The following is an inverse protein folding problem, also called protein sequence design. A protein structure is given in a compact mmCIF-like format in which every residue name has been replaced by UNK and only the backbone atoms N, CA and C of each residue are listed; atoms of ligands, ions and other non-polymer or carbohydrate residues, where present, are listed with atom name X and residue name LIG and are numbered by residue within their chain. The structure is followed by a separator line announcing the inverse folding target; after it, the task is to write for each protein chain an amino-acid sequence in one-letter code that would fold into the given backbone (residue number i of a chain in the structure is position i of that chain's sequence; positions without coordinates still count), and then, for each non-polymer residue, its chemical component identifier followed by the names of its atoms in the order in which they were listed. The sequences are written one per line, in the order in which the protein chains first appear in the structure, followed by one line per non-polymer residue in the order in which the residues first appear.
data_IF_618234649823
#
_entry.id   IF_618234649823
#
_cell.length_a   1.000
_cell.length_b   1.000
_cell.length_c   1.000
_cell.angle_alpha   90.00
_cell.angle_beta   90.00
_cell.angle_gamma   90.00
#
_symmetry.space_group_name_H-M   'P 1'
#
loop_
_entity.id
_entity.type
_entity.pdbx_description
1 polymer ?
#
# COMPACT_ATOMS: atom_id res chain seq x y z
N UNK A 1 0.35 -49.54 -3.32
CA UNK A 1 1.44 -48.63 -4.06
C UNK A 1 0.54 -47.90 -4.61
N UNK A 2 -0.06 -46.95 -4.27
CA UNK A 2 -1.32 -45.78 -4.98
C UNK A 2 -0.36 -44.69 -5.04
N UNK A 3 0.10 -44.24 -6.39
CA UNK A 3 0.11 -42.59 -6.21
C UNK A 3 -0.81 -42.23 -6.56
N UNK A 4 -1.41 -41.73 -5.58
CA UNK A 4 -1.54 -40.48 -5.17
C UNK A 4 -0.81 -38.90 -5.57
N UNK A 5 -0.38 -39.27 -6.93
CA UNK A 5 -0.02 -37.67 -7.13
C UNK A 5 -1.16 -36.95 -7.43
N UNK A 6 -1.66 -36.09 -6.13
CA UNK A 6 -2.25 -35.20 -6.03
C UNK A 6 -1.23 -33.81 -7.08
N UNK A 7 -1.72 -34.10 -8.34
CA UNK A 7 -1.66 -32.64 -9.07
C UNK A 7 -2.02 -31.36 -8.64
N UNK A 8 -1.25 -31.00 -7.62
CA UNK A 8 -1.10 -29.69 -7.36
C UNK A 8 -1.63 -29.10 -8.52
N UNK A 9 -2.97 -28.81 -9.27
CA UNK A 9 -3.21 -27.98 -10.05
C UNK A 9 -2.67 -26.42 -9.54
N UNK A 10 -1.42 -26.30 -10.07
CA UNK A 10 -1.43 -24.87 -9.86
C UNK A 10 -2.26 -24.02 -10.74
N UNK A 11 -2.83 -23.05 -10.28
CA UNK A 11 -3.95 -22.14 -10.82
C UNK A 11 -3.34 -21.54 -11.98
N UNK A 12 -3.44 -22.10 -13.15
CA UNK A 12 -3.14 -21.01 -14.59
C UNK A 12 -4.56 -20.41 -13.97
N UNK A 13 -3.78 -18.73 -14.10
CA UNK A 13 -4.24 -17.58 -13.91
C UNK A 13 -5.53 -17.03 -15.61
N UNK A 14 -6.29 -17.41 -15.48
CA UNK A 14 -7.52 -16.94 -17.11
C UNK A 14 -6.94 -15.91 -17.41
N UNK A 15 -7.20 -15.22 -18.52
CA UNK A 15 -6.82 -14.19 -19.12
C UNK A 15 -8.33 -13.07 -18.20
N UNK A 16 -9.20 -13.41 -17.84
CA UNK A 16 -10.14 -12.62 -16.67
C UNK A 16 -9.72 -12.05 -15.72
N UNK A 17 -8.89 -13.06 -14.51
CA UNK A 17 -8.17 -12.61 -13.49
C UNK A 17 -6.81 -11.71 -14.04
N UNK A 18 -6.02 -11.97 -15.37
CA UNK A 18 -4.81 -11.18 -15.28
C UNK A 18 -5.55 -9.75 -16.15
N UNK A 19 -6.67 -9.29 -16.77
CA UNK A 19 -7.03 -8.66 -16.96
C UNK A 19 -7.41 -7.80 -15.34
N UNK A 20 -8.33 -8.17 -14.65
CA UNK A 20 -8.43 -7.52 -13.53
C UNK A 20 -7.39 -7.38 -12.81
N UNK A 21 -6.50 -7.89 -12.06
CA UNK A 21 -5.12 -7.51 -12.00
C UNK A 21 -4.44 -6.04 -12.59
N UNK A 22 -4.19 -6.48 -14.04
CA UNK A 22 -3.73 -4.88 -14.82
C UNK A 22 -4.78 -4.12 -14.09
N UNK A 23 -6.08 -3.95 -14.29
CA UNK A 23 -6.87 -3.05 -14.22
C UNK A 23 -6.65 -2.43 -13.11
N UNK A 24 -6.83 -3.43 -11.67
CA UNK A 24 -7.08 -2.79 -10.02
C UNK A 24 -5.15 -2.23 -10.59
N UNK A 25 -4.38 -2.79 -10.78
CA UNK A 25 -2.78 -1.80 -10.44
C UNK A 25 -3.12 -0.41 -11.69
N UNK A 26 -3.77 -0.24 -12.55
CA UNK A 26 -4.11 0.88 -13.40
C UNK A 26 -4.61 1.66 -12.33
N UNK A 27 -5.94 1.24 -11.60
CA UNK A 27 -6.26 2.02 -10.72
C UNK A 27 -5.24 2.43 -9.44
N UNK A 28 -5.09 1.89 -8.90
CA UNK A 28 -3.66 2.37 -7.86
C UNK A 28 -2.85 3.18 -8.48
N UNK A 29 -2.32 3.11 -10.05
CA UNK A 29 -1.33 3.96 -10.01
C UNK A 29 -2.43 5.67 -10.29
N UNK A 30 -3.22 5.42 -11.14
CA UNK A 30 -4.11 6.78 -11.25
C UNK A 30 -4.57 7.67 -9.72
N UNK A 31 -4.68 7.26 -8.80
CA UNK A 31 -4.71 6.72 -6.67
C UNK A 31 -3.97 7.79 -7.11
N UNK A 32 -1.89 6.77 -6.79
CA UNK A 32 -1.03 7.41 -6.10
C UNK A 32 -0.61 8.79 -7.01
N UNK A 33 -1.08 9.04 -8.48
CA UNK A 33 -0.90 10.23 -8.98
C UNK A 33 -1.79 11.04 -8.56
N UNK A 34 -3.07 10.90 -8.21
CA UNK A 34 -4.06 11.58 -7.84
C UNK A 34 -3.52 12.40 -6.30
N UNK A 35 -3.31 11.32 -5.75
CA UNK A 35 -2.87 11.67 -4.36
C UNK A 35 -1.34 12.65 -4.19
N UNK A 36 -0.54 12.57 -5.12
CA UNK A 36 0.69 13.09 -5.05
C UNK A 36 0.08 14.38 -6.15
N UNK A 37 -0.96 15.07 -6.69
CA UNK A 37 -1.55 15.70 -7.47
C UNK A 37 -2.02 17.02 -5.97
N UNK A 38 -2.43 16.58 -4.71
CA UNK A 38 -2.58 17.46 -3.67
C UNK A 38 -1.20 17.89 -3.30
N UNK A 39 -0.02 17.77 -3.41
CA UNK A 39 1.04 18.80 -2.96
C UNK A 39 1.42 19.71 -4.00
N UNK A 40 1.28 19.39 -5.10
CA UNK A 40 1.34 19.79 -6.57
C UNK A 40 0.49 21.21 -6.36
N UNK A 41 -1.15 21.12 -6.18
CA UNK A 41 -2.18 21.75 -5.99
C UNK A 41 -2.49 22.66 -4.90
N UNK A 42 -1.75 22.13 -3.86
CA UNK A 42 -2.63 22.85 -2.57
C UNK A 42 -1.23 23.78 -2.03
N UNK A 43 -1.86 24.96 -1.30
CA UNK A 43 -1.33 25.98 -1.13
C UNK A 43 -0.19 25.57 0.80
N UNK A 44 -0.76 24.53 1.02
CA UNK A 44 -0.07 24.12 2.22
C UNK A 44 -0.55 23.10 2.58
N UNK A 45 0.86 22.01 2.71
CA UNK A 45 0.48 20.41 3.48
C UNK A 45 0.59 20.41 5.02
N UNK A 46 0.98 21.77 5.65
CA UNK A 46 0.56 21.85 7.26
C UNK A 46 -0.47 21.89 7.59
N UNK A 47 -1.66 22.02 6.60
CA UNK A 47 -3.04 21.95 6.98
C UNK A 47 -3.74 20.28 7.30
N UNK A 48 -2.95 19.39 6.97
CA UNK A 48 -2.82 18.04 7.17
C UNK A 48 -2.46 17.93 8.63
N UNK A 49 -1.74 18.23 9.32
CA UNK A 49 -1.09 18.59 10.43
C UNK A 49 -1.59 19.35 11.80
N UNK A 50 -3.14 19.46 11.41
CA UNK A 50 -3.15 21.43 12.52
C UNK A 50 -2.55 22.49 11.72
N UNK A 51 -2.10 23.23 10.96
CA UNK A 51 -2.00 23.76 10.41
C UNK A 51 -2.47 25.78 10.24
N UNK A 52 -2.41 25.83 9.44
CA UNK A 52 -3.87 27.24 9.27
C UNK A 52 -4.89 27.17 8.08
N UNK A 53 -5.84 26.86 8.83
CA UNK A 53 -7.58 26.36 8.41
C UNK A 53 -7.74 26.78 7.00
N UNK A 54 -7.14 28.20 6.74
CA UNK A 54 -8.26 29.17 6.06
C UNK A 54 -7.20 28.82 4.08
N UNK A 55 -6.13 28.24 4.36
CA UNK A 55 -5.79 28.11 2.76
C UNK A 55 -6.09 26.85 1.50
N UNK A 56 -5.67 27.28 0.72
CA UNK A 56 -6.67 26.27 -0.42
C UNK A 56 -6.02 25.01 -0.90
N UNK A 57 -7.02 24.00 -0.11
CA UNK A 57 -6.58 22.73 -0.52
C UNK A 57 -7.39 22.47 -2.00
N UNK A 58 -6.13 21.50 -3.07
CA UNK A 58 -7.15 20.80 -3.66
C UNK A 58 -6.02 19.84 -4.57
N UNK A 59 -7.04 18.62 -5.32
CA UNK A 59 -6.62 17.24 -5.61
C UNK A 59 -6.75 16.82 -6.80
N UNK A 60 -6.44 15.91 -7.62
CA UNK A 60 -7.34 15.54 -8.82
C UNK A 60 -6.24 15.40 -9.99
N UNK A 61 -6.36 14.02 -10.98
CA UNK A 61 -5.76 14.12 -11.78
C UNK A 61 -6.28 13.05 -12.98
N UNK A 62 -6.81 13.78 -14.09
CA UNK A 62 -5.97 14.59 -14.91
C UNK A 62 -6.22 16.38 -14.44
N UNK A 63 -7.65 16.63 -14.25
CA UNK A 63 -8.25 17.59 -13.63
C UNK A 63 -9.00 17.82 -12.44
N UNK A 64 -8.77 18.77 -11.80
CA UNK A 64 -9.20 18.95 -10.50
C UNK A 64 -10.47 18.70 -10.20
N UNK A 65 -10.63 17.86 -8.95
CA UNK A 65 -11.60 16.78 -8.20
C UNK A 65 -12.51 17.71 -7.61
N UNK A 66 -11.69 17.97 -6.53
CA UNK A 66 -11.92 18.59 -5.17
C UNK A 66 -11.26 19.60 -5.15
N UNK A 67 -11.78 20.97 -4.17
CA UNK A 67 -10.75 21.83 -3.65
C UNK A 67 -11.81 22.51 -2.69
N UNK A 68 -11.22 22.70 -1.47
CA UNK A 68 -11.49 23.42 -0.35
C UNK A 68 -11.67 24.71 -0.11
N UNK A 69 -13.15 25.63 -0.72
CA UNK A 69 -12.95 27.14 -0.29
C UNK A 69 -13.96 27.77 -0.61
N UNK A 70 -15.38 27.00 -0.68
CA UNK A 70 -16.84 27.72 -0.59
C UNK A 70 -17.54 27.72 0.48
N UNK A 71 -18.06 29.29 0.75
CA UNK A 71 -18.74 29.61 1.55
C UNK A 71 -19.43 29.24 2.81
N UNK A 72 -19.39 27.65 3.19
CA UNK A 72 -19.46 26.88 4.20
C UNK A 72 -18.65 26.17 4.74
N UNK A 73 -17.30 26.08 4.38
CA UNK A 73 -16.69 25.39 5.05
C UNK A 73 -16.62 23.68 4.50
N UNK A 74 -17.23 23.30 3.30
CA UNK A 74 -17.80 22.01 3.25
C UNK A 74 -16.73 21.72 1.97
N UNK A 75 -16.41 20.38 1.80
CA UNK A 75 -15.39 19.70 0.78
C UNK A 75 -16.53 19.55 -0.67
N UNK A 76 -16.22 20.14 -1.75
CA UNK A 76 -17.19 20.21 -3.04
C UNK A 76 -16.41 19.75 -3.71
N UNK A 77 -16.75 18.70 -4.27
CA UNK A 77 -16.29 17.61 -5.66
C UNK A 77 -16.97 18.68 -6.82
N UNK A 78 -16.49 18.59 -7.75
CA UNK A 78 -16.51 19.08 -9.09
C UNK A 78 -17.23 18.11 -9.82
N UNK A 79 -18.49 18.38 -10.21
CA UNK A 79 -18.80 17.14 -10.80
C UNK A 79 -18.25 16.65 -12.32
N UNK A 80 -18.12 17.52 -13.29
CA UNK A 80 -17.71 17.43 -14.42
C UNK A 80 -15.84 17.26 -14.09
N UNK A 81 -15.29 17.35 -13.06
CA UNK A 81 -13.82 16.94 -12.65
C UNK A 81 -13.96 15.42 -12.23
N UNK A 82 -14.90 14.71 -11.51
CA UNK A 82 -14.99 13.88 -11.05
C UNK A 82 -15.44 12.59 -12.50
N UNK A 83 -16.20 13.03 -13.21
CA UNK A 83 -16.38 12.36 -14.77
C UNK A 83 -15.26 11.99 -15.61
N UNK A 84 -14.44 13.40 -15.59
CA UNK A 84 -13.06 13.13 -16.61
C UNK A 84 -11.99 12.36 -15.89
N UNK A 85 -11.77 12.48 -14.21
CA UNK A 85 -10.77 11.89 -13.67
C UNK A 85 -11.20 10.21 -13.57
N UNK A 86 -12.83 10.14 -13.38
CA UNK A 86 -13.29 8.81 -13.76
C UNK A 86 -12.86 7.73 -15.03
N UNK A 87 -13.38 8.60 -16.38
CA UNK A 87 -13.13 8.61 -17.49
C UNK A 87 -11.38 7.88 -17.43
N UNK A 88 -10.35 8.63 -16.94
CA UNK A 88 -9.12 8.44 -16.97
C UNK A 88 -8.67 7.72 -16.61
N UNK A 89 -9.38 6.96 -15.18
CA UNK A 89 -8.68 5.72 -14.27
C UNK A 89 -9.62 4.65 -14.68
N UNK A 90 -10.97 4.95 -15.52
CA UNK A 90 -11.20 3.59 -16.18
C UNK A 90 -10.15 3.35 -17.89
N UNK A 91 -9.93 4.48 -18.13
CA UNK A 91 -9.31 4.29 -19.47
C UNK A 91 -7.81 3.59 -19.63
N UNK A 92 -7.16 4.65 -18.25
CA UNK A 92 -5.33 4.01 -17.81
C UNK A 92 -5.83 2.47 -16.90
N UNK A 93 -6.77 2.13 -16.39
CA UNK A 93 -7.04 1.16 -15.92
C UNK A 93 -7.51 -0.39 -16.73
N UNK A 94 -7.90 -0.08 -17.86
CA UNK A 94 -8.45 -0.82 -19.21
C UNK A 94 -6.82 -1.16 -19.88
N UNK A 95 -6.44 0.23 -20.17
CA UNK A 95 -5.32 0.05 -20.79
C UNK A 95 -4.13 -1.03 -20.38
N UNK A 96 -3.81 -0.94 -19.05
CA UNK A 96 -3.27 -1.64 -17.90
C UNK A 96 -3.98 -3.38 -17.73
N UNK A 97 -5.05 -3.34 -17.86
CA UNK A 97 -5.47 -4.73 -17.95
C UNK A 97 -5.10 -5.58 -18.92
N UNK A 98 -5.39 -4.52 -20.44
CA UNK A 98 -5.01 -5.32 -21.47
C UNK A 98 -3.79 -5.46 -22.02
N UNK A 99 -3.03 -4.66 -21.14
CA UNK A 99 -1.28 -5.04 -21.59
C UNK A 99 -0.88 -6.05 -21.19
N UNK A 100 -1.54 -6.21 -19.42
CA UNK A 100 -1.37 -7.55 -18.84
C UNK A 100 -1.82 -8.59 -19.44
N UNK A 101 -2.85 -9.10 -20.05
CA UNK A 101 -3.40 -10.08 -20.75
C UNK A 101 -2.67 -10.49 -21.85
N UNK A 102 -2.45 -9.16 -22.71
CA UNK A 102 -0.87 -9.75 -24.01
C UNK A 102 0.13 -10.24 -23.29
N UNK A 103 0.52 -9.85 -22.28
CA UNK A 103 1.53 -10.76 -21.78
C UNK A 103 1.46 -11.80 -20.84
N UNK A 104 0.34 -12.33 -20.47
CA UNK A 104 -0.06 -13.18 -19.54
C UNK A 104 0.98 -14.40 -19.80
N UNK A 105 1.14 -14.94 -20.79
CA UNK A 105 1.95 -16.04 -21.13
C UNK A 105 3.05 -15.95 -20.21
N UNK A 106 3.85 -14.73 -20.59
CA UNK A 106 5.20 -14.42 -19.75
C UNK A 106 4.90 -14.32 -18.06
N UNK A 107 4.11 -13.76 -17.88
CA UNK A 107 3.40 -14.01 -16.65
C UNK A 107 3.28 -14.90 -15.62
N UNK A 108 2.63 -15.63 -16.65
CA UNK A 108 2.38 -16.93 -16.30
C UNK A 108 3.23 -17.96 -15.89
N UNK A 109 4.23 -17.75 -16.64
CA UNK A 109 5.96 -18.61 -16.62
C UNK A 109 6.52 -18.33 -15.40
N UNK A 110 6.79 -16.98 -15.12
CA UNK A 110 7.35 -16.23 -13.84
C UNK A 110 6.58 -16.75 -12.22
N UNK A 111 5.17 -16.16 -12.72
CA UNK A 111 4.79 -17.06 -11.45
C UNK A 111 5.03 -18.79 -10.81
N UNK A 112 4.57 -19.35 -11.94
CA UNK A 112 5.51 -20.51 -11.83
C UNK A 112 6.48 -21.32 -11.48
N UNK A 113 7.41 -20.42 -11.74
CA UNK A 113 9.26 -20.41 -11.68
C UNK A 113 9.36 -19.83 -10.24
N UNK A 114 8.90 -18.59 -9.74
CA UNK A 114 8.47 -18.18 -8.57
C UNK A 114 8.06 -19.17 -7.33
N UNK A 115 6.81 -19.82 -7.79
CA UNK A 115 5.84 -20.35 -6.83
C UNK A 115 6.96 -22.00 -6.49
N UNK A 116 7.46 -22.37 -7.50
CA UNK A 116 7.87 -23.74 -7.18
C UNK A 116 9.45 -23.10 -6.43
N UNK A 117 10.08 -22.29 -6.71
CA UNK A 117 11.32 -22.06 -5.82
C UNK A 117 11.03 -21.38 -4.22
N UNK A 118 9.42 -20.84 -3.92
CA UNK A 118 8.81 -20.77 -2.61
C UNK A 118 8.53 -21.80 -2.18
N UNK A 119 7.89 -22.52 -2.57
CA UNK A 119 7.43 -24.36 -2.06
C UNK A 119 8.57 -25.11 -1.32
N UNK A 120 9.70 -25.12 -2.57
CA UNK A 120 11.16 -25.71 -1.99
C UNK A 120 11.45 -24.79 -0.42
N UNK A 121 11.25 -23.46 -0.70
CA UNK A 121 11.54 -23.33 1.25
C UNK A 121 10.49 -23.36 2.80
N UNK A 122 9.34 -24.02 2.16
CA UNK A 122 8.26 -24.38 3.40
C UNK A 122 8.76 -24.86 4.41
N UNK A 123 9.46 -24.80 5.34
CA UNK A 123 9.96 -25.13 6.58
C UNK A 123 8.40 -25.07 7.57
N UNK A 124 7.80 -26.02 7.90
CA UNK A 124 7.14 -26.23 9.52
C UNK A 124 7.20 -24.99 10.59
N UNK A 125 6.36 -24.31 10.62
CA UNK A 125 6.17 -23.40 11.77
C UNK A 125 5.42 -24.13 13.21
N UNK A 126 6.65 -24.28 14.45
CA UNK A 126 6.39 -24.06 15.35
C UNK A 126 6.36 -23.08 15.92
N UNK A 127 5.74 -21.95 16.61
CA UNK A 127 5.89 -20.81 17.08
C UNK A 127 6.40 -21.65 18.61
N UNK A 128 7.58 -20.83 18.30
CA UNK A 128 8.70 -20.52 19.62
C UNK A 128 8.13 -20.22 21.06
N UNK A 129 7.82 -20.47 22.26
CA UNK A 129 7.28 -19.97 23.11
C UNK A 129 8.88 -18.55 23.39
N UNK A 130 9.63 -18.94 23.15
CA UNK A 130 10.54 -17.80 23.37
C UNK A 130 10.57 -16.45 22.16
N UNK A 131 10.27 -17.18 21.00
CA UNK A 131 9.81 -15.76 20.31
C UNK A 131 8.21 -15.02 20.45
N UNK A 132 7.63 -15.63 20.84
CA UNK A 132 6.42 -15.44 21.54
C UNK A 132 6.75 -14.37 22.83
N UNK A 133 7.69 -14.39 23.95
CA UNK A 133 7.68 -13.86 24.75
C UNK A 133 8.75 -12.60 24.14
N UNK A 134 9.04 -12.68 23.47
CA UNK A 134 10.15 -11.81 22.54
C UNK A 134 9.40 -10.73 22.32
N UNK A 135 8.42 -10.78 21.46
CA UNK A 135 7.23 -10.20 20.81
C UNK A 135 6.55 -9.09 21.66
N UNK A 136 6.23 -10.21 22.51
CA UNK A 136 5.50 -9.55 24.13
C UNK A 136 6.21 -8.55 24.95
N UNK A 137 7.77 -8.28 25.03
CA UNK A 137 8.46 -7.49 25.56
C UNK A 137 8.66 -6.29 24.94
N UNK A 138 8.80 -6.88 23.20
CA UNK A 138 9.02 -5.71 22.44
C UNK A 138 7.76 -4.96 22.29
N UNK A 139 6.51 -5.70 22.13
CA UNK A 139 5.55 -4.71 22.47
C UNK A 139 4.84 -3.83 23.41
N UNK A 140 5.13 -4.53 24.68
CA UNK A 140 5.17 -4.03 26.02
C UNK A 140 6.07 -2.53 26.10
N UNK A 141 7.50 -3.05 25.33
CA UNK A 141 8.34 -1.61 25.54
C UNK A 141 8.18 -0.35 24.80
N UNK A 142 7.82 -0.96 23.32
CA UNK A 142 6.61 0.06 22.41
C UNK A 142 5.38 1.01 22.99
N UNK A 143 5.06 -0.12 23.58
CA UNK A 143 3.83 0.56 24.32
C UNK A 143 4.03 1.43 25.57
N UNK A 144 5.00 1.38 26.43
CA UNK A 144 5.64 2.10 27.25
C UNK A 144 6.37 2.86 27.10
N UNK A 145 7.20 3.32 25.88
CA UNK A 145 7.75 4.32 25.06
C UNK A 145 6.58 4.87 24.65
N UNK A 146 6.02 4.33 24.17
CA UNK A 146 5.03 5.36 23.22
C UNK A 146 3.15 6.20 24.58
N UNK A 147 3.66 5.14 25.32
CA UNK A 147 2.76 6.36 26.66
C UNK A 147 3.79 7.23 27.20
N UNK A 148 4.87 7.62 27.36
CA UNK A 148 5.68 8.27 27.58
C UNK A 148 5.87 9.52 26.78
N UNK A 149 6.39 9.14 25.61
CA UNK A 149 6.84 9.98 24.85
C UNK A 149 5.59 10.68 23.68
N UNK A 150 4.76 9.74 23.60
CA UNK A 150 3.56 10.31 22.79
C UNK A 150 2.76 11.68 23.47
N UNK A 151 3.56 12.35 24.05
CA UNK A 151 2.53 14.00 23.34
C UNK A 151 1.72 14.25 22.66
N UNK A 152 0.13 14.50 22.07
CA UNK A 152 -0.10 14.90 21.16
C UNK A 152 0.83 15.88 20.49
N UNK A 153 1.36 15.45 19.38
CA UNK A 153 2.05 16.66 18.58
C UNK A 153 2.04 16.62 17.28
N UNK A 154 2.12 17.77 16.38
CA UNK A 154 2.12 17.66 14.65
C UNK A 154 2.48 16.61 14.52
N UNK A 155 4.20 16.45 15.17
CA UNK A 155 5.46 15.96 14.32
C UNK A 155 4.83 14.36 15.00
N UNK A 156 4.33 13.84 15.48
CA UNK A 156 3.66 12.52 16.07
C UNK A 156 2.42 11.80 14.71
N UNK A 157 1.90 13.20 14.43
CA UNK A 157 0.95 12.65 13.07
C UNK A 157 1.94 12.63 12.11
N UNK A 158 2.54 13.53 11.70
CA UNK A 158 3.35 14.08 10.47
C UNK A 158 4.10 12.18 10.46
N UNK A 159 5.12 11.27 11.68
CA UNK A 159 5.46 10.48 11.55
C UNK A 159 4.57 9.74 11.26
N UNK A 160 3.39 9.24 11.49
CA UNK A 160 2.42 8.16 11.15
C UNK A 160 2.14 8.41 9.66
N UNK A 161 1.75 9.53 8.83
CA UNK A 161 1.94 9.88 7.82
C UNK A 161 2.68 9.29 6.64
N UNK A 162 4.26 9.81 7.05
CA UNK A 162 5.41 9.40 6.58
C UNK A 162 5.98 8.08 6.85
N UNK A 163 5.99 6.96 7.85
CA UNK A 163 6.68 5.86 8.33
C UNK A 163 5.38 4.40 8.43
N UNK A 164 3.93 5.04 8.29
CA UNK A 164 3.39 4.21 8.12
C UNK A 164 3.47 3.01 7.32
N UNK A 165 3.42 3.35 6.15
CA UNK A 165 3.66 2.52 4.75
C UNK A 165 5.45 1.12 4.59
N UNK A 166 5.72 2.04 5.79
CA UNK A 166 7.45 1.84 5.59
C UNK A 166 7.17 0.48 6.62
N UNK A 167 6.32 0.59 7.45
CA UNK A 167 6.16 -0.35 9.09
C UNK A 167 5.46 -1.28 8.57
N UNK A 168 4.21 -0.64 7.87
CA UNK A 168 3.52 -1.98 6.86
C UNK A 168 4.24 -2.86 6.03
N UNK A 169 5.32 -2.11 5.25
CA UNK A 169 5.99 -2.99 4.11
C UNK A 169 6.80 -3.60 4.99
N UNK A 170 7.72 -3.21 6.24
CA UNK A 170 8.33 -4.12 6.75
C UNK A 170 7.86 -5.33 7.70
N UNK A 171 6.44 -5.38 8.17
CA UNK A 171 5.59 -6.27 8.47
C UNK A 171 5.41 -7.20 7.31
N UNK A 172 5.68 -7.07 6.44
CA UNK A 172 4.91 -7.56 4.77
C UNK A 172 6.17 -8.22 4.25
N UNK A 173 7.39 -7.90 4.75
CA UNK A 173 8.76 -8.45 4.79
C UNK A 173 9.59 -9.27 5.88
N UNK A 174 8.25 -9.01 6.90
CA UNK A 174 9.15 -10.07 7.99
C UNK A 174 8.09 -11.70 7.35
N UNK A 175 9.19 -12.93 8.85
CA UNK A 175 9.81 -13.96 8.08
C UNK A 175 8.72 -14.60 6.83
N UNK A 176 9.56 -15.06 5.71
CA UNK A 176 9.15 -15.70 4.42
C UNK A 176 8.63 -16.80 4.45
N UNK A 177 7.81 -16.94 5.86
CA UNK A 177 7.17 -18.69 6.16
C UNK A 177 5.89 -18.30 6.69
N UNK A 178 5.57 -17.26 6.50
CA UNK A 178 4.05 -17.14 6.98
C UNK A 178 3.18 -16.93 5.69
N UNK A 179 1.94 -18.02 5.85
CA UNK A 179 1.52 -17.99 4.62
C UNK A 179 0.35 -16.99 4.33
N UNK A 180 0.13 -16.35 2.99
CA UNK A 180 -0.39 -15.35 2.85
C UNK A 180 -1.20 -14.57 2.78
N UNK A 181 -2.50 -15.37 3.47
CA UNK A 181 -3.22 -15.14 3.74
C UNK A 181 -3.56 -14.79 5.13
N UNK A 182 -2.63 -15.19 6.02
CA UNK A 182 -2.41 -14.70 7.21
C UNK A 182 -1.76 -13.21 7.17
N UNK A 183 -0.54 -13.29 6.61
CA UNK A 183 -0.13 -11.83 6.50
C UNK A 183 -1.10 -10.83 5.75
N UNK A 184 -1.71 -11.25 5.05
CA UNK A 184 -2.64 -9.91 5.00
C UNK A 184 -3.76 -9.68 5.52
N UNK A 185 -3.94 -10.45 6.66
CA UNK A 185 -4.83 -10.03 7.76
C UNK A 185 -4.07 -9.20 8.90
N UNK A 186 -2.91 -10.17 9.16
CA UNK A 186 -1.83 -9.25 9.93
C UNK A 186 -1.67 -7.36 9.33
N UNK A 187 -1.40 -7.42 8.31
CA UNK A 187 -1.20 -6.15 7.39
C UNK A 187 -3.08 -5.10 7.83
N UNK A 188 -3.70 -6.20 7.70
CA UNK A 188 -4.93 -5.32 7.22
C UNK A 188 -5.12 -4.77 8.85
N UNK A 189 -4.88 -5.59 9.80
CA UNK A 189 -5.44 -5.13 11.33
C UNK A 189 -4.67 -4.07 11.61
N UNK A 190 -3.25 -4.16 11.30
CA UNK A 190 -2.06 -3.37 11.42
C UNK A 190 -2.57 -2.42 10.85
N UNK A 191 -2.63 -1.79 9.54
CA UNK A 191 -3.11 -0.86 8.97
C UNK A 191 -4.25 -0.40 9.65
N UNK A 192 -5.42 -0.72 9.84
CA UNK A 192 -6.60 -0.77 10.85
C UNK A 192 -5.86 0.31 11.89
N UNK A 193 -5.13 -0.51 12.77
CA UNK A 193 -4.31 0.47 14.30
C UNK A 193 -3.84 1.42 13.79
N UNK A 194 -2.71 2.02 12.59
CA UNK A 194 -2.23 3.09 12.58
C UNK A 194 -3.37 4.02 12.25
N UNK A 195 -4.24 3.61 11.00
CA UNK A 195 -5.39 4.56 11.26
C UNK A 195 -6.06 5.25 12.19
N UNK A 196 -6.35 4.59 13.42
CA UNK A 196 -7.10 4.36 14.72
C UNK A 196 -6.16 5.83 15.27
N UNK A 197 -4.88 5.42 15.47
CA UNK A 197 -3.76 5.57 16.17
C UNK A 197 -3.83 7.39 15.58
N UNK A 198 -3.53 7.58 14.45
CA UNK A 198 -3.77 8.69 13.40
C UNK A 198 -4.60 9.78 13.59
N UNK A 199 -6.10 8.99 13.89
CA UNK A 199 -7.25 9.64 14.47
C UNK A 199 -7.31 10.23 15.92
N UNK A 200 -6.86 9.55 16.68
CA UNK A 200 -7.17 9.62 17.98
C UNK A 200 -6.02 11.10 18.20
N UNK A 201 -4.69 10.59 17.72
CA UNK A 201 -3.13 11.94 18.10
C UNK A 201 -3.87 13.11 16.88
N UNK A 202 -4.63 12.97 16.09
CA UNK A 202 -4.88 14.48 15.06
C UNK A 202 -6.35 14.93 16.05
N UNK A 203 -7.27 14.05 16.87
CA UNK A 203 -8.29 14.30 17.88
C UNK A 203 -7.59 15.24 19.04
N UNK A 204 -6.31 14.86 19.57
CA UNK A 204 -5.79 15.26 20.87
C UNK A 204 -4.60 16.52 20.15
N UNK A 205 -4.73 17.28 19.07
CA UNK A 205 -3.82 17.90 18.84
C UNK A 205 -4.56 19.30 19.08
N UNK A 206 -3.59 20.84 20.28
CA UNK A 206 -4.07 21.62 20.16
C UNK A 206 -5.09 22.52 19.35
N UNK A 207 -4.73 22.30 18.03
CA UNK A 207 -5.82 22.52 17.45
C UNK A 207 -6.00 20.91 17.00
N UNK A 208 -7.15 20.68 16.66
CA UNK A 208 -7.80 19.26 16.60
C UNK A 208 -7.90 19.20 15.15
N UNK A 209 -7.74 18.56 14.23
CA UNK A 209 -7.73 18.35 12.88
C UNK A 209 -8.66 17.14 12.71
N UNK A 210 -9.82 17.61 11.52
CA UNK A 210 -11.46 17.20 11.33
C UNK A 210 -10.87 15.51 11.05
N UNK A 211 -11.74 14.63 11.03
CA UNK A 211 -11.39 13.06 10.93
C UNK A 211 -11.04 13.08 9.45
N UNK A 212 -11.83 13.86 8.48
CA UNK A 212 -11.90 13.44 6.86
C UNK A 212 -10.62 13.84 6.95
N UNK A 213 -9.84 15.02 7.49
CA UNK A 213 -8.78 15.74 7.08
C UNK A 213 -7.45 14.35 7.61
N UNK A 214 -7.61 14.06 8.47
CA UNK A 214 -7.11 12.80 8.69
C UNK A 214 -6.70 11.53 7.70
N UNK A 215 -7.79 11.52 7.60
CA UNK A 215 -7.97 9.98 6.49
C UNK A 215 -7.48 10.68 5.28
N UNK A 216 -7.50 11.66 4.62
CA UNK A 216 -7.29 12.50 3.75
C UNK A 216 -6.08 12.58 3.46
N UNK A 217 -4.74 13.25 4.66
CA UNK A 217 -3.99 12.73 5.25
C UNK A 217 -3.01 11.20 4.79
N UNK A 218 -4.05 10.17 5.55
CA UNK A 218 -3.05 8.99 5.33
C UNK A 218 -3.36 8.63 3.72
N UNK A 219 -4.59 8.72 2.90
CA UNK A 219 -4.37 8.75 1.74
C UNK A 219 -3.22 9.38 0.94
N UNK A 220 -3.36 10.58 0.75
CA UNK A 220 -2.16 10.92 0.45
C UNK A 220 -0.55 10.67 0.51
N UNK A 221 -0.53 10.13 1.52
CA UNK A 221 0.43 10.06 2.11
C UNK A 221 1.21 8.37 1.51
N UNK A 222 0.61 7.87 1.86
CA UNK A 222 0.51 6.14 2.13
C UNK A 222 -0.05 6.02 1.00
N UNK A 223 -0.61 6.11 -0.29
CA UNK A 223 -0.88 5.59 -1.35
C UNK A 223 -0.24 5.77 -2.10
N UNK A 224 0.91 6.99 -2.45
CA UNK A 224 1.64 6.99 -3.33
C UNK A 224 3.47 6.40 -2.45
N UNK A 225 3.52 6.14 -1.41
CA UNK A 225 4.39 5.58 -0.60
C UNK A 225 4.35 3.66 -0.75
N UNK A 226 2.82 3.60 -0.79
CA UNK A 226 2.73 1.93 -1.09
C UNK A 226 2.95 1.26 -2.57
N UNK A 227 2.30 2.27 -4.02
CA UNK A 227 2.45 2.39 -5.32
C UNK A 227 3.86 1.87 -5.33
N UNK A 228 4.03 3.34 -5.27
CA UNK A 228 6.19 3.50 -5.31
C UNK A 228 7.33 2.09 -4.49
N UNK A 229 6.50 1.59 -3.10
CA UNK A 229 7.18 0.57 -2.87
C UNK A 229 6.78 -0.82 -3.78
N UNK A 230 5.61 -1.27 -4.23
CA UNK A 230 5.54 -2.29 -4.85
C UNK A 230 5.67 -2.33 -5.90
N UNK A 231 6.14 -0.64 -7.03
CA UNK A 231 6.56 -0.94 -8.37
C UNK A 231 8.27 -1.53 -7.99
N UNK A 232 8.79 -0.58 -7.05
CA UNK A 232 10.76 -0.73 -6.43
C UNK A 232 11.07 -2.25 -6.03
N UNK A 233 9.76 -3.08 -5.56
CA UNK A 233 10.06 -4.39 -4.90
C UNK A 233 9.73 -4.96 -6.67
N UNK A 234 8.97 -4.72 -7.04
CA UNK A 234 8.91 -5.23 -9.13
C UNK A 234 9.51 -4.95 -9.58
N UNK A 235 10.23 -4.40 -9.51
CA UNK A 235 11.61 -4.06 -10.54
C UNK A 235 12.73 -5.20 -9.99
N UNK A 236 13.18 -4.51 -8.43
CA UNK A 236 14.01 -5.32 -8.34
C UNK A 236 13.79 -6.91 -8.25
N UNK A 237 12.97 -7.55 -8.02
CA UNK A 237 12.47 -8.94 -8.34
C UNK A 237 12.70 -9.17 -9.50
N UNK A 238 12.69 -8.71 -10.76
CA UNK A 238 12.86 -8.90 -12.07
C UNK A 238 14.52 -8.50 -12.32
N UNK A 239 15.08 -7.21 -12.15
CA UNK A 239 16.01 -7.57 -11.99
C UNK A 239 17.39 -8.50 -11.26
N UNK A 240 16.89 -8.99 -9.97
CA UNK A 240 17.60 -10.34 -9.47
C UNK A 240 17.19 -11.12 -10.28
N UNK A 241 15.89 -11.47 -10.55
CA UNK A 241 15.67 -12.92 -11.69
C UNK A 241 16.38 -12.90 -12.83
N UNK A 242 16.68 -12.05 -13.37
CA UNK A 242 17.42 -11.49 -14.76
C UNK A 242 18.53 -12.18 -14.16
N UNK A 243 19.37 -11.49 -13.57
CA UNK A 243 21.09 -11.75 -13.14
C UNK A 243 21.19 -13.14 -12.78
N UNK A 244 20.31 -14.00 -12.31
CA UNK A 244 20.50 -15.47 -12.08
C UNK A 244 19.87 -16.50 -13.23
N UNK A 245 18.98 -15.60 -14.27
CA UNK A 245 18.93 -16.85 -15.20
C UNK A 245 20.54 -16.54 -16.09
N UNK A 246 21.10 -15.20 -16.25
CA UNK A 246 22.36 -15.48 -16.94
C UNK A 246 23.28 -15.82 -16.48
N UNK A 247 23.43 -15.93 -14.56
CA UNK A 247 24.65 -16.67 -13.95
C UNK A 247 24.72 -17.88 -14.19
N UNK A 248 23.03 -18.81 -14.49
CA UNK A 248 23.16 -20.16 -14.75
C UNK A 248 23.32 -20.22 -16.26
N UNK A 249 22.83 -19.45 -17.00
CA UNK A 249 23.64 -19.73 -18.97
C UNK A 249 24.74 -19.69 -19.01
N UNK A 250 25.74 -19.29 -18.25
CA UNK A 250 27.17 -19.12 -17.94
C UNK A 250 27.94 -20.23 -17.42
N UNK A 251 27.23 -21.29 -16.54
CA UNK A 251 27.81 -22.18 -16.02
C UNK A 251 27.33 -23.50 -17.01
N UNK A 252 26.89 -23.18 -18.06
CA UNK A 252 26.97 -24.46 -18.98
C UNK A 252 27.48 -24.56 -20.13
#
# INVERSE_FOLDING_TARGET
MDQIQGQIREPIMTRRRWFLRGFTAGILLCAAITSLSYFQRSESWGDLLGGHPNRAEAMGFPVQLWEKGNNYGGYYVYPTGLLINGMTVLLVGSLCGFLTVLFSSRLNRLIRELSQRQNAHQANFQFSIRGLLWLTCLSALVLAVCRTVLTPSPRVLGSIYLLGPWILVSIALLPQKIAIEQRAWILTVSAALLIVAAIIVGGALPLPVPFEKVLLGIYICWTPQSASTALLLSITMLVHYRRLLVANESSQ
#
